data_IF_800490641584
#
_entry.id   IF_800490641584
#
_cell.length_a   1.000
_cell.length_b   1.000
_cell.length_c   1.000
_cell.angle_alpha   90.00
_cell.angle_beta   90.00
_cell.angle_gamma   90.00
#
_symmetry.space_group_name_H-M   'P 1'
#
loop_
_entity.id
_entity.type
_entity.pdbx_description
1 polymer ?
#
# COMPACT_ATOMS: atom_id res chain seq x y z
N UNK A 1 25.49 9.57 -18.67
CA UNK A 1 24.89 9.24 -17.93
C UNK A 1 25.05 7.42 -18.18
N UNK A 2 25.38 6.81 -17.05
CA UNK A 2 26.52 5.42 -17.84
C UNK A 2 25.04 4.60 -17.85
N UNK A 3 23.73 4.47 -17.46
CA UNK A 3 22.99 3.82 -18.34
C UNK A 3 21.74 4.83 -18.88
N UNK A 4 21.69 4.46 -19.58
CA UNK A 4 20.23 5.02 -20.36
C UNK A 4 19.26 4.25 -20.64
N UNK A 5 18.53 3.81 -18.98
CA UNK A 5 16.93 3.53 -19.38
C UNK A 5 16.37 3.93 -20.06
N UNK A 6 15.69 3.49 -20.24
CA UNK A 6 14.42 4.01 -22.13
C UNK A 6 13.46 4.96 -21.45
N UNK A 7 13.72 5.92 -20.66
CA UNK A 7 12.77 7.28 -19.82
C UNK A 7 11.64 7.95 -21.25
N UNK A 8 10.57 7.58 -21.09
CA UNK A 8 9.43 7.78 -22.14
C UNK A 8 8.57 8.82 -21.72
N UNK A 9 9.13 9.65 -22.07
CA UNK A 9 8.35 11.44 -22.10
C UNK A 9 7.09 10.94 -22.13
N UNK A 10 6.32 11.65 -21.54
CA UNK A 10 4.83 12.03 -21.81
C UNK A 10 3.77 13.22 -21.61
N UNK A 11 4.97 13.81 -21.02
CA UNK A 11 4.13 15.63 -21.52
C UNK A 11 3.11 15.63 -20.41
N UNK A 12 3.42 14.81 -19.13
CA UNK A 12 3.43 15.05 -17.96
C UNK A 12 2.92 16.21 -16.78
N UNK A 13 2.59 16.73 -16.58
CA UNK A 13 2.46 17.61 -15.30
C UNK A 13 3.50 17.49 -14.49
N UNK A 14 3.26 16.00 -14.17
CA UNK A 14 4.77 15.42 -12.68
C UNK A 14 5.81 15.79 -13.84
N UNK A 15 6.14 15.27 -15.20
CA UNK A 15 7.13 15.54 -15.56
C UNK A 15 8.09 16.69 -15.47
N UNK A 16 7.59 17.73 -15.32
CA UNK A 16 8.09 19.26 -15.40
C UNK A 16 8.50 19.71 -13.68
N UNK A 17 8.04 18.78 -12.87
CA UNK A 17 8.74 18.62 -11.61
C UNK A 17 10.29 18.05 -11.49
N UNK A 18 11.17 19.22 -11.05
CA UNK A 18 12.66 18.69 -10.79
C UNK A 18 12.69 17.23 -10.48
N UNK A 19 13.30 16.32 -11.03
CA UNK A 19 13.44 14.96 -11.07
C UNK A 19 13.97 14.31 -9.86
N UNK A 20 15.11 15.26 -9.38
CA UNK A 20 15.44 15.27 -7.50
C UNK A 20 14.56 15.35 -6.56
N UNK A 21 13.29 16.71 -6.86
CA UNK A 21 12.27 16.64 -5.79
C UNK A 21 11.22 15.66 -5.93
N UNK A 22 10.78 14.79 -6.48
CA UNK A 22 9.96 13.81 -6.79
C UNK A 22 10.86 13.03 -6.59
N UNK A 23 11.75 12.36 -6.71
CA UNK A 23 12.51 11.12 -5.20
C UNK A 23 12.47 11.77 -3.85
N UNK A 24 12.70 12.65 -3.78
CA UNK A 24 12.71 13.07 -2.15
C UNK A 24 11.22 13.47 -1.76
N UNK A 25 10.77 13.91 -2.15
CA UNK A 25 9.05 13.67 -2.24
C UNK A 25 8.38 12.31 -1.51
N UNK A 26 8.57 10.93 -2.51
CA UNK A 26 8.25 10.19 -2.79
C UNK A 26 8.72 9.07 -1.30
N UNK A 27 10.33 9.45 -0.93
CA UNK A 27 10.69 9.15 -0.19
C UNK A 27 10.41 10.04 1.63
N UNK A 28 10.08 11.04 1.36
CA UNK A 28 9.37 11.37 2.34
C UNK A 28 7.74 10.98 2.69
N UNK A 29 7.17 10.63 1.88
CA UNK A 29 5.74 10.37 1.70
C UNK A 29 5.49 8.55 1.74
N UNK A 30 6.68 8.05 1.57
CA UNK A 30 6.71 6.75 2.22
C UNK A 30 6.84 6.61 3.60
N UNK A 31 8.33 7.45 3.89
CA UNK A 31 8.11 7.45 5.75
C UNK A 31 7.17 7.71 6.15
N UNK A 32 6.17 8.91 5.72
CA UNK A 32 4.78 9.42 6.80
C UNK A 32 4.16 8.14 6.61
N UNK A 33 4.04 7.66 5.62
CA UNK A 33 3.33 6.13 5.43
C UNK A 33 3.49 5.05 6.14
N UNK A 34 4.67 4.69 6.62
CA UNK A 34 4.92 3.55 7.54
C UNK A 34 4.90 4.19 9.37
N UNK A 35 4.67 5.46 9.67
CA UNK A 35 5.04 5.68 10.58
C UNK A 35 3.19 6.33 11.43
N UNK A 36 2.18 6.44 10.38
CA UNK A 36 0.78 6.46 10.61
C UNK A 36 0.34 5.45 10.59
N UNK A 37 -0.57 5.35 11.63
CA UNK A 37 -1.37 3.52 11.25
C UNK A 37 -3.16 4.61 11.26
N UNK A 38 -3.64 5.75 11.38
CA UNK A 38 -4.58 6.14 10.98
C UNK A 38 -5.28 6.28 9.57
N UNK A 39 -6.56 5.65 9.73
CA UNK A 39 -7.09 5.11 8.70
C UNK A 39 -7.64 6.09 7.86
N UNK A 40 -7.75 7.73 8.70
CA UNK A 40 -8.49 9.20 8.08
C UNK A 40 -6.92 9.36 7.11
N UNK A 41 -6.20 9.74 8.09
CA UNK A 41 -4.83 10.20 7.14
C UNK A 41 -4.39 9.30 6.07
N UNK A 42 -4.79 7.64 6.37
CA UNK A 42 -3.76 7.06 5.14
C UNK A 42 -5.12 7.57 3.76
N UNK A 43 -6.01 7.44 4.43
CA UNK A 43 -7.02 7.56 2.89
C UNK A 43 -6.72 9.10 2.19
N UNK A 44 -6.39 9.98 3.27
CA UNK A 44 -6.22 11.57 2.51
C UNK A 44 -4.74 11.18 1.74
N UNK A 45 -3.82 10.50 1.44
CA UNK A 45 -2.62 10.02 0.74
C UNK A 45 -2.86 9.03 0.08
N UNK A 46 -3.79 8.48 -0.17
CA UNK A 46 -4.11 7.24 -1.07
C UNK A 46 -5.00 7.94 -2.30
N UNK A 47 -5.94 8.80 -1.84
CA UNK A 47 -6.53 9.91 -2.68
C UNK A 47 -5.34 10.61 -3.75
N UNK A 48 -4.30 11.32 -3.03
CA UNK A 48 -3.61 11.84 -3.19
C UNK A 48 -2.52 11.33 -4.63
N UNK A 49 -2.18 9.69 -4.20
CA UNK A 49 -1.38 9.21 -4.93
C UNK A 49 -2.34 8.91 -6.22
N UNK A 50 -3.83 8.12 -5.77
CA UNK A 50 -4.81 8.39 -7.20
C UNK A 50 -4.87 9.27 -8.44
N UNK A 51 -4.83 10.77 -7.77
CA UNK A 51 -4.61 12.09 -8.25
C UNK A 51 -3.59 12.00 -8.81
N UNK A 52 -2.04 11.59 -8.27
CA UNK A 52 -0.85 11.78 -8.38
C UNK A 52 -0.68 10.67 -10.24
N UNK A 53 -1.48 9.54 -9.96
CA UNK A 53 -1.40 8.55 -11.06
C UNK A 53 -2.16 9.12 -12.07
N UNK A 54 -3.46 9.75 -11.96
CA UNK A 54 -4.47 10.40 -12.98
C UNK A 54 -3.30 11.09 -13.99
N UNK A 55 -2.55 12.66 -12.61
CA UNK A 55 -2.51 13.50 -13.40
C UNK A 55 -0.68 13.32 -14.16
N UNK A 56 -0.23 12.06 -13.96
CA UNK A 56 0.96 11.01 -14.77
C UNK A 56 0.50 10.86 -16.01
N UNK A 57 -0.82 10.49 -16.63
CA UNK A 57 -0.54 10.22 -18.16
C UNK A 57 -0.97 8.95 -17.69
N UNK A 58 -0.18 8.00 -17.15
CA UNK A 58 0.26 6.51 -16.83
C UNK A 58 -0.84 5.52 -17.43
N UNK A 59 -0.73 4.79 -18.59
CA UNK A 59 -1.67 3.36 -18.90
C UNK A 59 -1.72 2.76 -18.10
N UNK A 60 -2.80 2.13 -18.06
CA UNK A 60 -3.20 1.05 -16.57
C UNK A 60 -2.77 0.09 -17.76
N UNK A 61 -2.35 0.00 -18.95
CA UNK A 61 -1.51 -1.55 -19.86
C UNK A 61 0.24 -1.21 -19.04
N UNK A 62 1.03 -0.39 -19.09
CA UNK A 62 1.91 -0.14 -18.47
C UNK A 62 1.98 -0.58 -17.06
N UNK A 63 1.11 -0.53 -16.08
CA UNK A 63 0.75 -0.63 -14.61
C UNK A 63 0.08 -2.51 -14.19
N UNK A 64 -0.08 -2.24 -15.05
CA UNK A 64 -0.99 -3.72 -15.21
C UNK A 64 0.35 -4.99 -14.31
N UNK A 65 0.94 -4.70 -15.12
CA UNK A 65 2.15 -6.20 -14.99
C UNK A 65 2.68 -5.78 -13.51
N UNK A 66 3.05 -4.49 -13.09
CA UNK A 66 3.35 -3.92 -11.76
C UNK A 66 2.14 -4.43 -10.96
N UNK A 67 0.93 -4.12 -11.29
CA UNK A 67 0.01 -4.79 -10.30
C UNK A 67 -0.34 -6.12 -9.93
N UNK A 68 -0.32 -6.94 -11.39
CA UNK A 68 -0.33 -8.31 -11.00
C UNK A 68 0.79 -8.39 -9.70
N UNK A 69 2.51 -8.33 -10.05
CA UNK A 69 3.07 -9.01 -9.19
C UNK A 69 3.00 -8.61 -7.60
N UNK A 70 2.59 -7.31 -7.73
CA UNK A 70 2.46 -6.55 -6.14
C UNK A 70 1.14 -7.48 -5.74
N UNK A 71 -0.08 -7.81 -6.28
CA UNK A 71 -0.90 -8.48 -5.61
C UNK A 71 -0.62 -9.89 -5.04
N UNK A 72 0.50 -10.83 -5.91
CA UNK A 72 0.76 -11.85 -5.56
C UNK A 72 1.70 -11.91 -4.24
N UNK A 73 2.60 -11.12 -4.43
CA UNK A 73 3.56 -10.89 -3.22
C UNK A 73 2.68 -10.24 -1.78
N UNK A 74 2.02 -9.27 -1.80
CA UNK A 74 0.87 -9.19 -0.51
C UNK A 74 -0.23 -9.95 -0.28
N UNK A 75 -0.54 -10.90 -1.23
CA UNK A 75 -1.61 -11.99 -0.81
C UNK A 75 -1.10 -12.78 -0.13
N UNK A 76 0.08 -12.95 -0.37
CA UNK A 76 1.79 -14.37 0.50
C UNK A 76 1.82 -13.98 1.10
N UNK A 77 2.06 -12.62 1.31
CA UNK A 77 2.50 -11.58 3.35
C UNK A 77 1.51 -11.79 3.99
N UNK A 78 0.17 -11.11 3.27
CA UNK A 78 -1.12 -11.23 4.37
C UNK A 78 -1.64 -12.68 4.45
N UNK A 79 -1.32 -13.62 3.81
CA UNK A 79 -1.69 -14.95 4.17
C UNK A 79 -1.00 -15.62 4.98
N UNK A 80 0.66 -15.54 5.03
CA UNK A 80 1.26 -15.64 6.11
C UNK A 80 1.46 -15.08 7.27
N UNK A 81 0.54 -13.69 7.54
CA UNK A 81 0.45 -12.77 8.39
C UNK A 81 -0.88 -12.94 9.27
N UNK A 82 -1.59 -14.05 8.85
CA UNK A 82 -3.06 -13.90 9.06
C UNK A 82 -2.68 -15.92 9.70
N UNK A 83 -2.16 -16.74 9.42
CA UNK A 83 -1.94 -17.66 9.79
C UNK A 83 -1.11 -17.78 10.96
N UNK A 84 0.08 -16.67 11.38
CA UNK A 84 0.97 -16.77 12.62
C UNK A 84 0.27 -15.90 13.31
N UNK A 85 -0.81 -15.63 13.40
CA UNK A 85 -2.31 -14.90 14.23
C UNK A 85 -1.37 -13.47 14.91
N UNK A 86 0.10 -12.92 14.27
CA UNK A 86 0.53 -12.14 14.86
C UNK A 86 -0.09 -10.61 15.31
N UNK A 87 -0.73 -10.17 14.38
CA UNK A 87 -1.80 -9.24 14.81
C UNK A 87 -3.12 -9.34 15.34
N UNK A 88 -3.71 -10.28 15.64
CA UNK A 88 -4.50 -10.81 16.52
C UNK A 88 -4.63 -10.58 18.16
N UNK A 89 -3.17 -12.08 18.40
CA UNK A 89 -3.57 -11.94 20.16
C UNK A 89 -2.97 -10.64 20.86
N UNK A 90 -2.94 -9.65 20.52
CA UNK A 90 -2.02 -8.33 21.14
C UNK A 90 -3.72 -7.36 21.86
N UNK A 91 -5.07 -7.52 20.59
CA UNK A 91 -5.75 -6.58 21.05
C UNK A 91 -7.13 -7.25 21.44
N UNK A 92 -7.15 -8.61 21.63
CA UNK A 92 -8.15 -8.65 22.42
C UNK A 92 -8.33 -9.22 23.79
N UNK A 93 -7.93 -8.40 24.39
CA UNK A 93 -8.01 -8.21 25.84
C UNK A 93 -9.50 -8.58 26.50
N UNK A 94 -10.39 -8.88 26.02
CA UNK A 94 -11.80 -9.23 26.33
C UNK A 94 -12.65 -10.15 25.09
N UNK A 95 -12.72 -11.94 25.38
CA UNK A 95 -12.93 -12.51 24.71
C UNK A 95 -13.96 -12.53 24.96
N UNK A 96 -15.46 -12.12 24.04
CA UNK A 96 -16.51 -11.95 24.42
C UNK A 96 -17.35 -13.55 23.85
N UNK A 97 -17.17 -14.66 24.77
CA UNK A 97 -17.42 -15.69 24.65
C UNK A 97 -18.51 -16.03 23.58
N UNK A 98 -18.86 -16.00 22.47
CA UNK A 98 -19.84 -16.64 21.54
C UNK A 98 -20.79 -17.83 21.93
N UNK A 99 -20.39 -18.19 23.11
CA UNK A 99 -21.13 -19.55 23.82
C UNK A 99 -20.98 -19.13 25.51
N UNK A 100 -22.42 -18.77 25.81
CA UNK A 100 -22.03 -18.46 27.11
C UNK A 100 -22.02 -19.41 28.36
N UNK A 101 -22.51 -20.72 27.56
CA UNK A 101 -23.01 -21.89 28.65
C UNK A 101 -22.02 -23.41 27.47
N UNK A 102 -21.77 -24.08 28.57
CA UNK A 102 -20.64 -25.44 27.76
C UNK A 102 -22.11 -26.10 26.63
N UNK A 103 -20.82 -26.54 25.86
CA UNK A 103 -21.08 -27.63 24.66
C UNK A 103 -21.51 -28.99 26.01
N UNK A 104 -22.48 -29.15 26.82
CA UNK A 104 -23.32 -29.95 27.28
C UNK A 104 -23.79 -31.04 26.49
N UNK A 105 -23.17 -31.87 25.30
CA UNK A 105 -23.60 -32.42 24.41
C UNK A 105 -23.30 -33.94 25.00
N UNK A 106 -23.80 -34.18 25.62
CA UNK A 106 -24.03 -36.38 26.35
C UNK A 106 -22.27 -36.55 26.35
#
# INVERSE_FOLDING_TARGET
MIVTWGYRERGSIIECVDPRARIICFICVTFALIQIWDIRIILIFFLAALALLRLSRVTWRETRRFWIVMSVVILVLTSFTALTGWQASGVYTVEHPIWPQGLQIL
#
